data_IF_466928643709
#
_entry.id   IF_466928643709
#
_cell.length_a   1.000
_cell.length_b   1.000
_cell.length_c   1.000
_cell.angle_alpha   90.00
_cell.angle_beta   90.00
_cell.angle_gamma   90.00
#
_symmetry.space_group_name_H-M   'P 1'
#
loop_
_entity.id
_entity.type
_entity.pdbx_description
1 polymer ?
#
# COMPACT_ATOMS: atom_id res chain seq x y z
N UNK A 1 -3.20 5.68 -4.52
CA UNK A 1 -2.58 7.01 -3.78
C UNK A 1 -1.09 7.33 -4.96
N UNK A 2 -0.49 6.36 -5.18
CA UNK A 2 0.96 6.61 -5.70
C UNK A 2 0.76 7.35 -7.38
N UNK A 3 -0.27 7.20 -7.61
CA UNK A 3 -0.86 7.61 -9.39
C UNK A 3 -1.74 8.85 -9.43
N UNK A 4 -2.60 8.49 -9.33
CA UNK A 4 -4.33 9.25 -9.81
C UNK A 4 -3.91 10.91 -8.87
N UNK A 5 -3.87 10.38 -7.43
CA UNK A 5 -3.48 11.35 -6.41
C UNK A 5 -2.55 12.87 -6.60
N UNK A 6 -1.42 11.89 -7.34
CA UNK A 6 0.05 12.91 -8.19
C UNK A 6 -0.49 13.36 -9.16
N UNK A 7 -1.10 13.05 -9.92
CA UNK A 7 -1.54 13.65 -11.23
C UNK A 7 -2.94 15.21 -10.61
N UNK A 8 -3.63 14.46 -9.70
CA UNK A 8 -4.86 15.21 -9.00
C UNK A 8 -4.27 16.84 -8.13
N UNK A 9 -2.88 16.45 -7.47
CA UNK A 9 -2.00 17.33 -6.98
C UNK A 9 -1.19 18.31 -7.97
N UNK A 10 -1.00 17.44 -9.01
CA UNK A 10 0.13 18.08 -10.00
C UNK A 10 -0.80 19.11 -11.47
N UNK A 11 -2.31 18.72 -11.20
CA UNK A 11 -3.15 19.51 -11.99
C UNK A 11 -3.68 20.76 -11.26
N UNK A 12 -3.91 20.68 -9.47
CA UNK A 12 -4.32 21.62 -8.94
C UNK A 12 -3.04 22.75 -8.94
N UNK A 13 -2.29 22.19 -8.69
CA UNK A 13 -1.09 22.98 -8.31
C UNK A 13 -0.46 23.83 -9.97
N UNK A 14 -1.00 23.19 -11.05
CA UNK A 14 -0.64 23.65 -12.06
C UNK A 14 -1.77 24.73 -12.48
N UNK A 15 -2.72 24.90 -11.68
CA UNK A 15 -3.94 25.70 -11.79
C UNK A 15 -4.30 26.21 -10.67
N UNK A 16 -3.12 26.78 -9.58
CA UNK A 16 -3.26 27.73 -8.61
C UNK A 16 -4.80 27.33 -7.60
N UNK A 17 -4.84 26.29 -7.33
CA UNK A 17 -5.58 25.14 -6.37
C UNK A 17 -4.46 24.39 -5.53
N UNK A 18 -5.03 24.74 -4.15
CA UNK A 18 -4.54 23.65 -3.18
C UNK A 18 -4.08 22.36 -3.61
N UNK A 19 -3.01 21.62 -3.39
CA UNK A 19 -2.91 20.76 -3.97
C UNK A 19 -3.26 19.17 -3.01
N UNK A 20 -3.54 19.44 -1.58
CA UNK A 20 -3.41 18.71 -0.58
C UNK A 20 -4.67 19.37 0.56
N UNK A 21 -5.45 20.32 0.35
CA UNK A 21 -6.84 20.71 1.25
C UNK A 21 -8.00 19.23 0.87
N UNK A 22 -8.38 18.89 -0.55
CA UNK A 22 -9.23 17.94 -0.64
C UNK A 22 -9.23 16.95 0.01
N UNK A 23 -7.63 16.70 0.29
CA UNK A 23 -7.77 15.03 0.97
C UNK A 23 -8.43 15.06 2.30
N UNK A 24 -8.58 16.25 2.79
CA UNK A 24 -8.89 16.59 4.62
C UNK A 24 -9.31 17.46 4.73
N UNK A 25 -9.65 18.92 4.31
CA UNK A 25 -10.28 19.38 4.67
C UNK A 25 -11.95 18.72 4.76
N UNK A 26 -13.03 19.83 5.21
CA UNK A 26 -14.33 19.32 5.48
C UNK A 26 -14.64 17.49 5.40
N UNK A 27 -14.06 17.44 6.78
CA UNK A 27 -13.85 15.87 6.76
C UNK A 27 -13.94 14.68 5.95
N UNK A 28 -13.44 15.77 5.06
CA UNK A 28 -12.64 14.88 3.58
C UNK A 28 -11.39 13.66 4.08
N UNK A 29 -11.82 12.66 3.36
CA UNK A 29 -10.17 11.14 3.74
C UNK A 29 -10.28 10.79 1.91
N UNK A 30 -9.30 9.90 2.26
CA UNK A 30 -8.46 8.78 0.68
C UNK A 30 -8.40 7.78 1.31
N UNK A 31 -8.62 6.64 0.01
CA UNK A 31 -8.52 5.48 0.69
C UNK A 31 -7.59 4.76 -1.12
N UNK A 32 -7.23 3.94 -0.57
CA UNK A 32 -6.52 2.99 -1.95
C UNK A 32 -6.60 1.53 -2.00
N UNK A 33 -7.47 0.93 -2.94
CA UNK A 33 -8.10 -0.52 -2.95
C UNK A 33 -6.62 -1.60 -2.91
N UNK A 34 -5.88 -0.83 -3.65
CA UNK A 34 -4.38 -2.11 -4.15
C UNK A 34 -3.99 -2.50 -2.98
N UNK A 35 -4.15 -1.97 -2.01
CA UNK A 35 -3.22 -2.37 -0.71
C UNK A 35 -4.11 -3.17 0.06
N UNK A 36 -5.38 -2.84 -0.03
CA UNK A 36 -6.63 -3.58 0.42
C UNK A 36 -6.53 -5.12 0.19
N UNK A 37 -6.29 -5.07 -1.10
CA UNK A 37 -6.55 -6.59 -1.84
C UNK A 37 -5.52 -7.11 -1.35
N UNK A 38 -4.20 -6.66 -1.85
CA UNK A 38 -2.95 -7.43 -1.36
C UNK A 38 -3.12 -7.77 0.29
N UNK A 39 -3.59 -7.13 1.17
CA UNK A 39 -4.00 -7.13 2.69
C UNK A 39 -4.97 -8.30 2.89
N UNK A 40 -6.07 -8.31 2.06
CA UNK A 40 -6.89 -9.59 2.07
C UNK A 40 -6.28 -10.55 1.65
N UNK A 41 -5.71 -10.99 0.61
CA UNK A 41 -5.02 -11.52 -0.40
C UNK A 41 -3.86 -12.56 0.85
N UNK A 42 -2.86 -11.65 1.60
CA UNK A 42 -1.97 -11.53 2.73
C UNK A 42 -2.81 -12.84 3.84
N UNK A 43 -3.65 -12.05 4.24
CA UNK A 43 -3.97 -12.13 5.63
C UNK A 43 -5.40 -13.13 5.98
N UNK A 44 -6.30 -12.77 5.03
CA UNK A 44 -7.54 -13.41 4.91
C UNK A 44 -7.94 -13.84 3.31
N UNK A 45 -7.51 -14.47 2.95
CA UNK A 45 -7.76 -15.14 1.33
C UNK A 45 -9.44 -15.14 1.38
N UNK A 46 -9.41 -16.51 2.20
CA UNK A 46 -10.79 -17.30 2.10
C UNK A 46 -12.19 -16.44 1.47
N UNK A 47 -12.47 -16.91 0.12
CA UNK A 47 -13.58 -16.50 -0.21
C UNK A 47 -13.81 -15.22 -1.64
N UNK A 48 -12.19 -15.03 -2.27
CA UNK A 48 -11.84 -14.61 -2.74
C UNK A 48 -11.05 -15.21 -3.84
N UNK A 49 -10.98 -15.31 -5.51
CA UNK A 49 -10.59 -16.18 -5.94
C UNK A 49 -9.67 -15.22 -6.56
N UNK A 50 -7.75 -16.05 -6.61
CA UNK A 50 -6.77 -15.30 -6.40
C UNK A 50 -6.00 -15.65 -7.66
N UNK A 51 -5.53 -14.35 -8.72
CA UNK A 51 -5.58 -15.14 -10.25
C UNK A 51 -3.91 -15.18 -10.01
N UNK A 52 -2.67 -15.79 -10.57
CA UNK A 52 -1.51 -15.90 -10.65
C UNK A 52 -1.39 -15.68 -11.68
N UNK A 53 0.09 -14.40 -12.01
CA UNK A 53 1.16 -14.06 -13.40
C UNK A 53 1.63 -15.06 -14.17
N UNK A 54 2.22 -15.03 -15.22
CA UNK A 54 2.81 -15.79 -15.82
C UNK A 54 4.14 -16.70 -15.06
N UNK A 55 4.45 -15.77 -13.92
CA UNK A 55 5.50 -16.47 -13.36
C UNK A 55 5.26 -17.05 -12.08
N UNK A 56 3.59 -17.48 -12.34
CA UNK A 56 3.00 -18.11 -10.76
C UNK A 56 2.97 -17.67 -9.54
N UNK A 57 3.49 -15.98 -9.64
CA UNK A 57 2.87 -15.51 -8.88
C UNK A 57 1.50 -14.44 -8.52
N UNK A 58 1.20 -14.06 -7.43
CA UNK A 58 -0.79 -13.80 -7.37
C UNK A 58 -0.26 -12.11 -8.10
N UNK A 59 -1.26 -11.77 -8.84
CA UNK A 59 -1.42 -11.07 -9.56
C UNK A 59 -2.71 -9.73 -9.01
N UNK A 60 -2.11 -8.53 -8.75
CA UNK A 60 -3.19 -7.63 -8.13
C UNK A 60 -4.07 -6.78 -9.32
N UNK A 61 -3.92 -6.89 -11.28
CA UNK A 61 -4.72 -5.86 -11.71
C UNK A 61 -6.00 -6.39 -11.87
N UNK A 62 -5.91 -5.25 -11.97
CA UNK A 62 -8.35 -5.01 -11.83
C UNK A 62 -8.58 -6.25 -12.69
N UNK A 63 -8.31 -6.20 -13.86
CA UNK A 63 -8.47 -6.95 -14.68
C UNK A 63 -8.51 -8.37 -14.70
N UNK A 64 -7.17 -8.80 -13.98
CA UNK A 64 -7.24 -9.91 -13.56
C UNK A 64 -8.27 -10.30 -12.76
N UNK A 65 -8.30 -9.71 -11.47
CA UNK A 65 -9.24 -9.81 -10.46
C UNK A 65 -10.64 -9.80 -10.67
N UNK A 66 -11.24 -8.92 -11.55
CA UNK A 66 -12.58 -8.71 -12.18
C UNK A 66 -12.77 -10.09 -12.70
N UNK A 67 -12.29 -10.52 -13.47
CA UNK A 67 -12.20 -12.12 -14.24
C UNK A 67 -11.99 -13.28 -13.36
N UNK A 68 -10.60 -13.82 -12.60
CA UNK A 68 -11.40 -14.57 -11.96
C UNK A 68 -12.24 -14.25 -10.71
N UNK A 69 -12.89 -13.70 -10.38
CA UNK A 69 -14.27 -13.34 -9.52
C UNK A 69 -15.56 -13.27 -10.28
N UNK A 70 -15.60 -13.88 -11.18
CA UNK A 70 -16.57 -13.36 -12.50
C UNK A 70 -17.58 -12.02 -12.44
N UNK A 71 -16.97 -11.12 -12.34
CA UNK A 71 -17.16 -9.70 -12.16
C UNK A 71 -16.33 -9.16 -13.91
N UNK A 72 -18.18 -8.22 -14.10
CA UNK A 72 -17.98 -7.83 -15.75
C UNK A 72 -17.32 -7.23 -15.77
N UNK A 73 -16.33 -6.68 -17.05
CA UNK A 73 -15.40 -5.52 -16.41
C UNK A 73 -14.97 -5.54 -18.17
N UNK A 74 -16.29 -4.81 -19.34
CA UNK A 74 -15.88 -4.44 -20.27
C UNK A 74 -15.19 -3.36 -20.79
N UNK A 75 -14.38 -3.44 -21.58
CA UNK A 75 -13.51 -2.51 -22.20
C UNK A 75 -12.88 -1.90 -21.12
N UNK A 76 -11.89 -3.01 -20.32
CA UNK A 76 -10.67 -2.51 -19.96
C UNK A 76 -9.60 -1.35 -20.14
N UNK A 77 -9.16 -0.84 -19.47
CA UNK A 77 -9.51 0.89 -20.14
C UNK A 77 -10.35 1.64 -20.14
N UNK A 78 -11.13 2.09 -20.21
CA UNK A 78 -12.55 2.82 -20.08
C UNK A 78 -12.46 3.24 -18.32
N UNK A 79 -12.03 4.83 -18.38
CA UNK A 79 -12.26 5.18 -17.57
C UNK A 79 -13.02 4.90 -16.53
N UNK A 80 -14.59 4.94 -16.60
CA UNK A 80 -15.63 4.52 -16.19
C UNK A 80 -15.74 2.83 -15.78
N UNK A 81 -15.39 2.06 -16.76
CA UNK A 81 -15.44 0.70 -16.60
C UNK A 81 -14.16 0.34 -15.33
N UNK A 82 -13.20 0.97 -15.12
CA UNK A 82 -12.41 0.57 -14.37
C UNK A 82 -12.48 1.45 -12.68
N UNK A 83 -13.65 2.14 -13.04
CA UNK A 83 -14.40 2.64 -11.29
C UNK A 83 -15.53 1.61 -11.07
N UNK A 84 -16.29 1.33 -11.73
CA UNK A 84 -17.29 0.49 -11.76
C UNK A 84 -16.56 -1.39 -11.37
N UNK A 85 -15.63 -1.45 -12.04
CA UNK A 85 -14.78 -2.84 -11.55
C UNK A 85 -14.11 -2.87 -10.01
N UNK A 86 -13.54 -1.29 -9.79
CA UNK A 86 -13.17 -1.05 -8.58
C UNK A 86 -14.45 -0.67 -7.45
N UNK A 87 -15.20 -0.42 -8.00
CA UNK A 87 -16.49 -0.58 -6.62
C UNK A 87 -17.08 -1.91 -6.65
N UNK A 88 -16.82 -2.81 -7.79
CA UNK A 88 -17.06 -4.14 -7.20
C UNK A 88 -16.11 -5.28 -6.84
N UNK A 89 -14.90 -4.54 -6.80
CA UNK A 89 -14.08 -5.47 -6.27
C UNK A 89 -14.27 -4.91 -4.24
N UNK A 90 -15.21 -3.37 -3.96
CA UNK A 90 -14.98 -3.21 -3.07
C UNK A 90 -15.80 -3.60 -2.21
N UNK A 91 -16.95 -4.09 -2.90
CA UNK A 91 -18.07 -4.65 -2.56
C UNK A 91 -17.77 -6.05 -2.10
N UNK A 92 -17.02 -7.11 -2.94
CA UNK A 92 -16.55 -8.05 -2.99
C UNK A 92 -15.37 -8.27 -1.16
N UNK A 93 -14.53 -7.38 -1.50
CA UNK A 93 -14.51 -7.49 0.11
C UNK A 93 -14.82 -7.15 1.18
N UNK A 94 -15.74 -6.24 1.34
CA UNK A 94 -16.64 -6.31 1.90
C UNK A 94 -17.61 -7.30 2.57
N UNK A 95 -17.98 -8.24 1.80
CA UNK A 95 -18.70 -8.84 1.79
C UNK A 95 -18.35 -10.46 2.52
N UNK A 96 -16.94 -10.75 1.65
CA UNK A 96 -16.28 -11.69 1.56
C UNK A 96 -15.33 -11.50 3.42
N UNK A 97 -14.68 -10.67 3.72
CA UNK A 97 -14.08 -10.28 4.54
C UNK A 97 -14.51 -8.85 5.39
N UNK A 98 -15.54 -8.64 5.86
CA UNK A 98 -16.31 -7.72 6.31
C UNK A 98 -15.41 -7.21 7.69
N UNK A 99 -14.43 -7.52 8.78
CA UNK A 99 -14.19 -7.18 9.96
C UNK A 99 -12.48 -6.70 9.27
N UNK A 100 -11.91 -7.36 8.09
CA UNK A 100 -10.98 -6.62 7.76
C UNK A 100 -10.99 -5.41 6.59
N UNK A 101 -12.04 -5.60 6.05
CA UNK A 101 -12.20 -4.24 5.30
C UNK A 101 -12.73 -3.13 6.22
N UNK A 102 -13.41 -3.34 7.00
CA UNK A 102 -13.87 -2.06 8.07
C UNK A 102 -12.77 -2.03 8.78
N UNK A 103 -11.55 -2.84 9.19
CA UNK A 103 -10.58 -2.26 9.97
C UNK A 103 -9.27 -1.67 9.56
N UNK A 104 -8.83 -1.68 7.83
CA UNK A 104 -8.25 -1.37 7.26
C UNK A 104 -9.00 0.25 6.39
N UNK A 105 -10.35 0.10 6.60
CA UNK A 105 -10.99 1.46 6.31
C UNK A 105 -10.84 2.24 7.65
N UNK A 106 -10.85 1.58 8.68
CA UNK A 106 -10.78 2.76 9.81
C UNK A 106 -9.28 3.35 10.08
N UNK A 107 -8.24 2.29 9.69
CA UNK A 107 -7.05 2.64 9.45
C UNK A 107 -6.44 3.38 8.77
N UNK A 108 -7.49 3.60 7.66
CA UNK A 108 -7.09 5.08 6.42
C UNK A 108 -6.38 6.21 7.27
N UNK A 109 -7.06 6.17 8.42
CA UNK A 109 -7.05 7.77 8.81
C UNK A 109 -5.31 7.54 9.98
N UNK A 110 -4.59 8.81 10.23
CA UNK A 110 -3.11 8.59 10.20
C UNK A 110 -2.99 8.68 11.81
N UNK A 111 -4.13 9.07 12.16
CA UNK A 111 -4.10 9.24 13.69
C UNK A 111 -4.33 7.83 14.45
N UNK A 112 -5.28 7.01 13.71
CA UNK A 112 -5.64 5.59 13.97
C UNK A 112 -4.30 4.63 13.73
N UNK A 113 -3.77 5.10 12.33
CA UNK A 113 -2.52 4.30 12.56
C UNK A 113 -1.06 4.59 13.13
N UNK A 114 -1.31 5.97 13.97
CA UNK A 114 -0.25 6.30 14.99
C UNK A 114 -0.52 5.39 15.96
N UNK A 115 -1.96 5.30 16.57
CA UNK A 115 -1.46 4.40 17.92
C UNK A 115 -1.31 3.18 17.84
N UNK A 116 -0.69 2.65 16.70
CA UNK A 116 -0.14 1.43 16.65
C UNK A 116 1.25 1.35 16.76
N UNK A 117 1.62 2.13 16.30
CA UNK A 117 3.54 2.80 16.27
C UNK A 117 4.18 2.87 18.04
N UNK A 118 4.66 2.00 18.18
CA UNK A 118 5.38 2.23 19.23
C UNK A 118 6.62 2.19 19.49
N UNK A 119 7.42 3.04 18.80
CA UNK A 119 9.49 3.40 18.41
C UNK A 119 9.80 2.96 19.83
N UNK A 120 9.51 3.60 21.00
CA UNK A 120 10.43 2.77 21.95
C UNK A 120 10.46 1.27 22.37
N UNK A 121 9.32 0.95 22.28
CA UNK A 121 9.27 -0.56 22.35
C UNK A 121 9.59 -1.39 21.61
N UNK A 122 10.17 -0.86 19.90
CA UNK A 122 10.08 -1.62 18.63
C UNK A 122 9.11 -2.69 18.19
N UNK A 123 7.55 -2.34 18.88
CA UNK A 123 6.48 -2.87 18.62
C UNK A 123 6.31 -3.65 17.51
N UNK A 124 6.67 -4.60 17.36
CA UNK A 124 6.30 -5.48 15.90
C UNK A 124 4.82 -5.33 15.10
N UNK A 125 4.78 -4.97 13.90
CA UNK A 125 3.43 -4.83 13.34
C UNK A 125 3.40 -5.72 11.81
N UNK A 126 2.46 -5.80 11.42
CA UNK A 126 2.28 -6.64 10.05
C UNK A 126 2.44 -5.03 9.31
N UNK A 127 2.74 -5.03 8.08
CA UNK A 127 3.21 -4.32 7.06
C UNK A 127 2.36 -5.71 5.96
N UNK A 128 1.96 -4.89 4.96
CA UNK A 128 1.67 -4.78 3.20
C UNK A 128 2.08 -4.22 2.37
N UNK A 129 2.59 -4.42 1.39
CA UNK A 129 3.48 -3.13 0.70
C UNK A 129 3.90 -3.78 -0.42
N UNK A 130 3.37 -3.18 -1.79
CA UNK A 130 3.72 -3.65 -2.69
C UNK A 130 5.56 -3.58 -3.29
N UNK A 131 6.23 -2.74 -2.51
CA UNK A 131 7.62 -2.99 -2.28
C UNK A 131 8.46 -3.95 -1.79
N UNK A 132 7.48 -5.07 -1.00
CA UNK A 132 8.29 -6.39 -0.62
C UNK A 132 7.68 -7.32 -1.42
N UNK A 133 7.23 -7.42 -2.86
CA UNK A 133 7.11 -8.44 -3.95
C UNK A 133 6.46 -9.29 -3.46
N UNK A 134 5.72 -9.75 -4.79
CA UNK A 134 4.53 -10.78 -4.83
C UNK A 134 4.92 -11.93 -4.19
N UNK A 135 6.00 -12.44 -4.36
CA UNK A 135 6.64 -13.70 -3.90
C UNK A 135 6.57 -14.04 -2.32
N UNK A 136 6.36 -12.86 -1.33
CA UNK A 136 5.98 -13.15 0.08
C UNK A 136 4.59 -12.61 0.45
N UNK A 137 3.76 -12.63 -0.71
CA UNK A 137 2.64 -11.82 -0.62
C UNK A 137 2.02 -10.43 -0.14
N UNK A 138 3.57 -9.88 -0.93
CA UNK A 138 3.52 -8.13 -0.50
C UNK A 138 3.32 -7.99 1.04
N UNK A 139 3.98 -8.91 1.77
CA UNK A 139 3.39 -9.04 3.14
C UNK A 139 5.04 -8.78 4.24
N UNK A 140 5.39 -8.39 5.49
CA UNK A 140 6.10 -9.01 6.30
C UNK A 140 6.18 -8.37 7.96
N UNK A 141 6.91 -8.61 8.90
CA UNK A 141 6.57 -8.01 9.97
C UNK A 141 7.94 -7.10 9.45
N UNK A 142 7.61 -5.64 10.55
CA UNK A 142 8.50 -4.14 10.50
C UNK A 142 8.32 -4.20 11.90
N UNK A 143 9.80 -3.36 12.48
CA UNK A 143 9.49 -2.58 13.73
C UNK A 143 9.90 -1.41 13.26
N UNK A 144 9.24 0.10 14.12
CA UNK A 144 9.55 1.46 14.24
C UNK A 144 10.75 1.40 14.82
N UNK A 145 11.62 1.95 14.14
CA UNK A 145 13.23 2.62 14.20
C UNK A 145 13.03 4.16 15.10
N UNK A 146 12.17 4.94 14.38
CA UNK A 146 12.31 6.24 14.89
C UNK A 146 11.42 6.89 13.00
N UNK A 147 11.21 8.38 14.10
CA UNK A 147 9.95 8.83 13.21
C UNK A 147 11.57 10.16 11.93
N UNK A 148 11.13 10.09 11.39
CA UNK A 148 11.73 10.52 10.43
C UNK A 148 12.42 12.10 10.42
N UNK A 149 13.96 12.46 10.45
CA UNK A 149 13.97 13.73 11.24
C UNK A 149 13.33 15.15 10.15
N UNK A 150 12.99 14.96 9.05
CA UNK A 150 12.21 16.25 8.06
C UNK A 150 10.66 15.80 7.47
N UNK A 151 10.22 14.44 7.26
CA UNK A 151 8.98 14.33 7.29
C UNK A 151 8.45 13.83 8.21
N UNK A 152 7.38 15.34 8.73
CA UNK A 152 6.45 14.61 10.01
C UNK A 152 5.70 13.42 9.94
N UNK A 153 5.27 12.76 8.84
CA UNK A 153 4.03 12.13 7.99
C UNK A 153 4.94 10.18 7.79
N UNK A 154 6.17 10.30 8.08
CA UNK A 154 6.98 9.42 7.97
C UNK A 154 7.98 8.61 8.87
N UNK A 155 7.57 7.66 8.81
CA UNK A 155 8.35 6.73 10.29
C UNK A 155 9.09 5.46 9.82
N UNK A 156 10.50 5.50 9.91
CA UNK A 156 11.64 4.47 9.58
C UNK A 156 11.40 2.80 10.27
N UNK A 157 11.00 2.27 9.25
CA UNK A 157 10.74 0.90 9.81
C UNK A 157 12.04 0.05 9.22
N UNK A 158 12.34 -1.12 10.12
CA UNK A 158 12.87 -2.24 9.65
C UNK A 158 12.31 -3.34 9.24
N UNK A 159 12.97 -4.28 8.39
CA UNK A 159 12.28 -5.34 7.84
C UNK A 159 12.78 -6.07 8.75
N UNK A 160 12.10 -7.54 9.81
CA UNK A 160 12.15 -8.19 10.34
C UNK A 160 12.85 -9.64 9.62
N UNK A 161 11.89 -9.41 8.38
CA UNK A 161 12.55 -10.52 7.61
C UNK A 161 13.62 -10.30 6.81
N UNK A 162 14.63 -9.66 6.85
CA UNK A 162 15.66 -8.71 6.11
C UNK A 162 17.20 -9.51 7.14
N UNK A 163 18.17 -9.27 5.94
CA UNK A 163 19.26 -9.57 6.88
C UNK A 163 19.59 -8.23 7.62
N UNK A 164 19.64 -8.00 9.13
CA UNK A 164 19.83 -6.66 10.02
C UNK A 164 21.32 -6.43 9.54
N UNK A 165 22.65 -7.54 9.34
CA UNK A 165 23.96 -7.29 9.90
C UNK A 165 24.41 -6.04 9.29
N UNK A 166 24.26 -5.57 7.87
CA UNK A 166 24.05 -4.35 7.50
C UNK A 166 24.40 -2.81 8.25
N UNK A 167 22.70 -2.81 9.46
CA UNK A 167 22.87 -1.97 9.74
C UNK A 167 23.48 -2.00 11.26
N UNK A 168 23.98 -2.85 11.65
CA UNK A 168 24.90 -3.32 12.99
C UNK A 168 26.11 -2.96 12.45
N UNK A 169 26.77 -3.88 11.21
CA UNK A 169 28.02 -2.86 11.03
C UNK A 169 28.99 -2.06 10.47
N UNK A 170 27.82 -1.31 9.77
CA UNK A 170 28.46 -0.51 8.73
C UNK A 170 27.95 1.33 9.90
N UNK A 171 28.53 1.95 9.24
CA UNK A 171 28.07 3.26 9.35
C UNK A 171 27.21 4.25 8.57
N UNK A 172 26.66 5.32 8.81
CA UNK A 172 25.38 5.91 7.73
C UNK A 172 25.87 6.35 6.91
N UNK A 173 27.09 7.03 6.81
CA UNK A 173 26.85 7.08 5.36
C UNK A 173 27.43 5.88 4.29
N UNK A 174 28.12 5.18 4.55
CA UNK A 174 28.25 3.83 4.10
C UNK A 174 26.22 3.16 3.94
N UNK A 175 25.66 3.12 4.70
CA UNK A 175 24.09 2.89 4.87
C UNK A 175 23.69 3.53 3.55
N UNK A 176 23.60 4.92 3.67
CA UNK A 176 23.34 5.97 2.64
C UNK A 176 23.54 5.72 1.61
N UNK A 177 25.01 5.44 0.74
CA UNK A 177 25.18 5.13 -0.16
C UNK A 177 24.41 3.56 -1.08
N UNK A 178 24.70 2.93 -0.06
CA UNK A 178 24.28 1.26 -0.42
C UNK A 178 22.66 1.47 -0.79
N UNK A 179 21.80 2.45 0.10
CA UNK A 179 19.91 2.09 -0.06
C UNK A 179 19.85 3.17 -1.14
N UNK A 180 20.84 4.16 -1.59
CA UNK A 180 20.81 5.16 -2.72
C UNK A 180 20.64 4.31 -4.27
N UNK A 181 22.16 3.89 -4.08
CA UNK A 181 22.35 2.65 -5.13
C UNK A 181 21.00 1.35 -5.54
N UNK A 182 20.36 0.72 -4.52
CA UNK A 182 19.57 -0.75 -4.41
C UNK A 182 17.71 0.51 -5.14
N UNK A 183 18.14 1.79 -4.94
CA UNK A 183 16.72 2.13 -5.58
C UNK A 183 17.19 2.95 -6.79
N UNK A 184 17.96 3.13 -7.56
CA UNK A 184 18.05 3.26 -9.02
C UNK A 184 18.31 2.21 -9.82
N UNK A 185 18.53 0.72 -8.99
CA UNK A 185 18.27 -0.46 -9.74
C UNK A 185 16.70 -0.94 -10.20
N UNK A 186 16.02 -0.49 -9.17
CA UNK A 186 14.28 -0.62 -9.32
C UNK A 186 13.30 -0.01 -9.90
N UNK A 187 14.22 1.23 -10.42
CA UNK A 187 13.68 1.87 -11.72
C UNK A 187 14.56 1.99 -13.01
N UNK A 188 14.91 0.69 -12.85
CA UNK A 188 15.43 0.60 -14.35
C UNK A 188 15.27 -1.01 -15.00
#
# INVERSE_FOLDING_TARGET
>A
MRFDDEVTRNVFYRNFYDPYAWSWQHDNSRWDLLDVMRACYALRPEGINWPENDDGLPSFRLEHLTKANGIEHSNAHDAMADVYATIAMAKLVKTRQPRLFDYLFTHRNKHKLMALIDVPQMKPLVHVSGMFGAWRGNTSWVAPLAWHPENRNAVIMVDLAGDISPLLELDSDTLRERFIYRKNRSWR
#
